data_IF_424617705245
#
_entry.id   IF_424617705245
#
_cell.length_a   1.000
_cell.length_b   1.000
_cell.length_c   1.000
_cell.angle_alpha   90.00
_cell.angle_beta   90.00
_cell.angle_gamma   90.00
#
_symmetry.space_group_name_H-M   'P 1'
#
loop_
_entity.id
_entity.type
_entity.pdbx_description
1 polymer ?
#
# COMPACT_ATOMS: atom_id res chain seq x y z
N UNK A 1 43.29 -32.81 -25.15
CA UNK A 1 43.33 -32.48 -23.64
C UNK A 1 41.98 -31.75 -23.11
N UNK A 2 41.47 -32.80 -22.66
CA UNK A 2 39.85 -32.57 -21.76
C UNK A 2 39.62 -32.74 -20.39
N UNK A 3 39.54 -31.26 -20.40
CA UNK A 3 39.45 -31.04 -18.31
C UNK A 3 37.30 -30.97 -18.27
N UNK A 4 37.41 -32.24 -18.13
CA UNK A 4 35.82 -31.97 -17.15
C UNK A 4 36.03 -31.48 -15.64
N UNK A 5 34.95 -30.36 -15.67
CA UNK A 5 34.73 -29.79 -14.63
C UNK A 5 33.22 -29.98 -13.84
N UNK A 6 33.05 -31.14 -12.90
CA UNK A 6 32.05 -31.13 -12.41
C UNK A 6 32.21 -30.22 -11.15
N UNK A 7 31.04 -29.76 -11.04
CA UNK A 7 31.07 -28.51 -10.19
C UNK A 7 29.75 -28.70 -9.39
N UNK A 8 29.90 -29.53 -8.03
CA UNK A 8 28.67 -30.25 -7.27
C UNK A 8 28.02 -28.95 -6.59
N UNK A 9 26.72 -29.47 -6.72
CA UNK A 9 25.55 -28.14 -5.80
C UNK A 9 25.30 -28.93 -4.46
N UNK A 10 25.61 -28.63 -3.52
CA UNK A 10 25.44 -28.52 -2.12
C UNK A 10 24.02 -27.75 -1.98
N UNK A 11 23.09 -28.15 -2.06
CA UNK A 11 21.62 -27.72 -1.26
C UNK A 11 22.22 -27.97 0.37
N UNK A 12 22.36 -26.64 1.00
CA UNK A 12 22.02 -26.63 2.81
C UNK A 12 20.80 -25.65 3.08
N UNK A 13 19.99 -27.09 3.26
CA UNK A 13 18.50 -26.71 4.05
C UNK A 13 18.57 -26.61 5.69
N UNK A 14 18.80 -25.39 5.84
CA UNK A 14 18.48 -25.51 7.80
C UNK A 14 17.24 -25.08 8.05
N UNK A 15 16.24 -26.35 8.16
CA UNK A 15 14.99 -26.38 8.45
C UNK A 15 14.84 -25.85 9.71
N UNK A 16 14.59 -24.85 10.36
CA UNK A 16 13.87 -24.25 11.49
C UNK A 16 12.88 -24.06 11.65
N UNK A 17 12.46 -25.19 12.30
CA UNK A 17 11.16 -25.36 12.84
C UNK A 17 10.86 -24.89 13.85
N UNK A 18 10.69 -23.63 14.08
CA UNK A 18 10.09 -23.62 15.35
C UNK A 18 8.61 -24.11 15.56
N UNK A 19 9.05 -24.92 16.77
CA UNK A 19 7.39 -25.53 17.33
C UNK A 19 6.90 -24.69 18.15
N UNK A 20 5.77 -24.32 17.37
CA UNK A 20 4.94 -22.88 18.23
C UNK A 20 4.10 -24.35 19.02
N UNK A 21 4.44 -23.91 20.61
CA UNK A 21 3.62 -24.44 21.76
C UNK A 21 1.74 -23.76 21.81
N UNK A 22 1.28 -25.18 21.78
CA UNK A 22 -0.53 -24.67 21.50
C UNK A 22 -0.95 -23.62 22.56
N UNK A 23 -1.10 -22.36 22.66
CA UNK A 23 -1.57 -21.76 23.66
C UNK A 23 -2.91 -21.82 24.11
N UNK A 24 -3.27 -22.87 25.20
CA UNK A 24 -4.40 -23.09 25.81
C UNK A 24 -5.00 -22.05 26.37
N UNK A 25 -5.95 -21.51 25.48
CA UNK A 25 -7.09 -20.18 25.95
C UNK A 25 -8.32 -21.20 26.21
N UNK A 26 -8.17 -21.05 27.69
CA UNK A 26 -9.24 -21.68 27.83
C UNK A 26 -10.94 -20.79 27.12
N UNK A 27 -11.34 -21.70 26.93
CA UNK A 27 -12.82 -20.59 26.57
C UNK A 27 -13.78 -20.23 27.43
N UNK A 28 -13.65 -18.83 26.90
CA UNK A 28 -14.81 -17.59 27.73
C UNK A 28 -15.87 -18.12 27.31
N UNK A 29 -16.69 -18.26 28.10
CA UNK A 29 -17.87 -18.46 28.66
C UNK A 29 -19.04 -17.15 27.80
N UNK A 30 -19.38 -16.81 26.97
CA UNK A 30 -20.21 -15.94 26.34
C UNK A 30 -21.43 -15.77 27.16
N UNK A 31 -21.71 -14.86 28.42
CA UNK A 31 -22.64 -14.18 28.64
C UNK A 31 -23.68 -14.40 27.52
N UNK A 32 -25.02 -15.17 28.11
CA UNK A 32 -26.33 -14.96 27.08
C UNK A 32 -27.04 -13.88 26.89
N UNK A 33 -26.70 -13.19 26.22
CA UNK A 33 -26.76 -11.46 25.64
C UNK A 33 -28.29 -12.05 24.84
N UNK A 34 -29.29 -12.04 25.49
CA UNK A 34 -31.13 -11.79 24.87
C UNK A 34 -31.39 -10.62 24.24
N UNK A 35 -30.95 -10.74 22.72
CA UNK A 35 -31.47 -10.21 21.81
C UNK A 35 -33.03 -9.81 20.84
N UNK A 36 -33.44 -9.30 22.17
CA UNK A 36 -34.33 -8.57 21.38
C UNK A 36 -34.24 -7.35 20.69
N UNK A 37 -33.77 -7.31 19.41
CA UNK A 37 -33.80 -6.18 18.63
C UNK A 37 -35.06 -6.17 17.74
N UNK A 38 -35.69 -5.49 17.99
CA UNK A 38 -36.68 -5.16 16.64
C UNK A 38 -36.47 -4.60 15.55
N UNK A 39 -36.32 -5.23 14.84
CA UNK A 39 -35.60 -5.05 13.37
C UNK A 39 -36.95 -3.81 12.40
N UNK A 40 -37.00 -2.88 12.80
CA UNK A 40 -37.42 -1.96 12.01
C UNK A 40 -37.09 -1.75 10.98
N UNK A 41 -38.28 -3.09 9.58
CA UNK A 41 -37.71 -2.54 8.44
C UNK A 41 -37.86 -1.43 8.12
N UNK A 42 -37.06 -0.28 7.21
CA UNK A 42 -37.61 1.19 6.23
C UNK A 42 -37.65 0.48 4.90
N UNK A 43 -39.02 0.15 4.67
CA UNK A 43 -39.06 0.58 3.58
C UNK A 43 -38.64 1.73 2.68
N UNK A 44 -37.63 1.68 2.05
CA UNK A 44 -37.35 2.75 0.59
C UNK A 44 -38.10 2.00 0.04
N UNK A 45 -38.91 3.07 -0.73
CA UNK A 45 -39.93 3.49 -1.61
C UNK A 45 -39.49 3.23 -2.98
N UNK A 46 -39.73 3.20 -4.25
CA UNK A 46 -39.16 3.22 -5.49
C UNK A 46 -39.57 4.87 -5.79
N UNK A 47 -38.83 5.61 -5.64
CA UNK A 47 -39.01 7.23 -6.56
C UNK A 47 -39.30 6.94 -7.95
N UNK A 48 -40.26 6.56 -8.38
CA UNK A 48 -40.47 6.85 -9.18
C UNK A 48 -40.10 8.36 -10.62
N UNK A 49 -39.90 8.25 -11.77
CA UNK A 49 -39.99 9.50 -12.42
C UNK A 49 -39.63 10.99 -12.39
N UNK A 50 -38.69 10.68 -13.41
CA UNK A 50 -38.13 12.07 -14.04
C UNK A 50 -37.54 12.00 -15.51
N UNK A 51 -38.67 12.11 -16.27
CA UNK A 51 -38.46 11.99 -17.41
C UNK A 51 -37.93 13.15 -17.97
N UNK A 52 -36.11 13.00 -18.73
CA UNK A 52 -35.86 13.96 -19.08
C UNK A 52 -35.83 14.01 -20.52
N UNK A 53 -35.93 15.15 -21.04
CA UNK A 53 -36.09 15.52 -22.53
C UNK A 53 -34.79 15.40 -23.73
N UNK A 54 -35.18 14.83 -24.60
CA UNK A 54 -33.65 14.62 -25.12
C UNK A 54 -34.01 15.80 -26.11
N UNK A 55 -32.39 16.26 -26.01
CA UNK A 55 -32.14 17.48 -26.81
C UNK A 55 -31.51 16.46 -27.80
N UNK A 56 -32.07 16.25 -29.03
CA UNK A 56 -31.45 15.72 -30.21
C UNK A 56 -30.59 17.02 -30.45
N UNK A 57 -29.26 17.13 -30.37
CA UNK A 57 -28.19 18.26 -30.36
C UNK A 57 -27.39 17.96 -32.08
N UNK A 58 -28.04 17.95 -32.94
CA UNK A 58 -27.69 17.74 -34.48
C UNK A 58 -26.14 19.20 -34.65
N UNK A 59 -25.32 18.88 -34.15
CA UNK A 59 -24.44 19.45 -34.41
C UNK A 59 -23.22 18.73 -35.43
N UNK A 60 -23.48 18.47 -36.13
CA UNK A 60 -23.06 17.97 -37.34
C UNK A 60 -22.11 19.12 -38.41
N UNK A 61 -21.16 19.81 -38.31
CA UNK A 61 -20.17 20.46 -39.24
C UNK A 61 -19.23 20.98 -38.63
N UNK A 62 -18.17 21.06 -38.91
CA UNK A 62 -16.53 21.81 -38.51
C UNK A 62 -15.60 20.95 -37.43
N UNK A 63 -15.10 19.81 -37.53
CA UNK A 63 -13.61 19.90 -36.78
C UNK A 63 -13.06 19.77 -37.98
N UNK A 64 -12.78 21.05 -38.45
CA UNK A 64 -11.18 20.97 -39.56
C UNK A 64 -10.26 20.24 -38.65
N UNK A 65 -9.36 19.47 -39.12
CA UNK A 65 -7.99 19.02 -38.72
C UNK A 65 -7.19 19.92 -38.37
N UNK A 66 -7.11 20.62 -36.87
CA UNK A 66 -6.00 21.30 -36.70
C UNK A 66 -4.99 20.26 -36.05
N UNK A 67 -4.19 19.69 -37.33
CA UNK A 67 -2.98 18.85 -37.17
C UNK A 67 -2.27 19.96 -36.43
N UNK A 68 -2.30 19.67 -35.47
CA UNK A 68 -0.96 20.92 -34.47
C UNK A 68 -0.03 19.44 -34.18
N UNK A 69 0.94 19.33 -35.51
CA UNK A 69 2.05 18.39 -35.65
C UNK A 69 2.77 19.61 -34.37
N UNK A 70 2.40 19.21 -33.17
CA UNK A 70 3.50 19.72 -31.85
C UNK A 70 4.89 19.47 -32.07
N UNK A 71 5.77 20.05 -32.40
CA UNK A 71 7.32 19.98 -32.13
C UNK A 71 7.50 18.67 -31.72
N UNK A 72 8.13 17.56 -32.17
CA UNK A 72 8.57 16.67 -31.38
C UNK A 72 9.41 16.57 -30.14
N UNK A 73 8.70 17.03 -29.24
CA UNK A 73 9.08 17.42 -28.04
C UNK A 73 10.64 16.49 -27.54
N UNK A 74 11.32 16.77 -27.46
CA UNK A 74 12.95 16.15 -27.26
C UNK A 74 13.00 15.53 -25.74
N UNK A 75 12.27 14.91 -25.48
CA UNK A 75 11.87 14.78 -24.01
C UNK A 75 12.77 13.75 -23.94
N UNK A 76 13.31 13.82 -22.87
CA UNK A 76 14.53 12.86 -22.59
C UNK A 76 13.88 11.72 -21.61
N UNK A 77 13.76 10.69 -21.60
CA UNK A 77 13.52 9.45 -21.69
C UNK A 77 14.40 8.62 -21.04
N UNK A 78 14.52 7.95 -19.65
CA UNK A 78 15.22 6.75 -18.93
C UNK A 78 14.57 5.80 -18.94
N UNK A 79 15.91 4.94 -18.94
CA UNK A 79 15.39 3.50 -19.10
C UNK A 79 15.30 3.05 -17.58
N UNK A 80 13.70 2.39 -17.13
CA UNK A 80 13.29 1.85 -15.41
C UNK A 80 12.76 0.41 -16.14
N UNK A 81 13.46 -0.46 -15.08
CA UNK A 81 13.74 -2.26 -15.12
C UNK A 81 12.27 -2.04 -14.15
N UNK A 82 11.25 -3.10 -15.17
CA UNK A 82 10.07 -3.43 -14.00
C UNK A 82 10.04 -5.08 -13.93
N UNK A 83 10.00 -4.98 -12.45
CA UNK A 83 9.79 -6.73 -11.87
C UNK A 83 7.94 -7.23 -11.67
N UNK A 84 7.57 -8.31 -11.89
CA UNK A 84 6.44 -8.71 -11.81
C UNK A 84 6.12 -10.09 -11.65
N UNK A 85 6.12 -10.76 -10.69
CA UNK A 85 6.44 -12.41 -10.44
C UNK A 85 7.64 -13.06 -11.20
N UNK A 86 8.56 -12.84 -11.04
CA UNK A 86 9.66 -13.42 -11.80
C UNK A 86 9.56 -12.68 -13.12
N UNK A 87 8.63 -11.84 -13.54
CA UNK A 87 8.71 -11.66 -15.38
C UNK A 87 9.79 -10.26 -14.90
N UNK A 88 10.11 -9.77 -15.83
CA UNK A 88 10.94 -8.83 -16.55
C UNK A 88 11.00 -7.69 -17.21
N UNK A 89 10.76 -6.73 -17.86
CA UNK A 89 10.60 -5.32 -18.65
C UNK A 89 11.10 -4.37 -18.57
N UNK A 90 11.47 -3.84 -19.87
CA UNK A 90 12.13 -2.42 -19.80
C UNK A 90 11.60 -1.42 -20.38
N UNK A 91 11.16 -0.18 -19.63
CA UNK A 91 10.02 0.64 -20.16
C UNK A 91 11.16 2.04 -20.25
N UNK A 92 10.76 2.93 -21.05
CA UNK A 92 11.35 4.47 -21.15
C UNK A 92 10.21 5.36 -20.46
N UNK A 93 10.71 5.94 -19.32
CA UNK A 93 9.79 6.84 -18.79
C UNK A 93 10.14 8.47 -19.06
N UNK A 94 9.30 9.25 -19.57
CA UNK A 94 9.78 10.75 -19.66
C UNK A 94 10.04 11.59 -18.13
N UNK A 95 10.83 12.26 -18.22
CA UNK A 95 11.17 13.27 -17.07
C UNK A 95 9.94 13.69 -16.37
N UNK A 96 8.72 13.96 -17.40
CA UNK A 96 7.99 15.17 -16.81
C UNK A 96 6.45 14.06 -16.86
N UNK A 97 6.43 12.72 -17.21
CA UNK A 97 5.76 11.55 -17.25
C UNK A 97 5.85 10.61 -15.57
N UNK A 98 4.87 10.28 -15.36
CA UNK A 98 3.97 9.92 -14.46
C UNK A 98 4.84 8.08 -14.69
N UNK A 99 5.15 7.98 -13.77
CA UNK A 99 5.80 5.73 -14.28
C UNK A 99 4.53 4.86 -14.64
N UNK A 100 3.53 5.79 -13.71
CA UNK A 100 1.97 4.38 -14.36
C UNK A 100 1.66 4.97 -15.60
N UNK A 101 2.04 6.16 -16.26
CA UNK A 101 1.01 6.63 -17.48
C UNK A 101 2.44 5.99 -18.51
N UNK A 102 3.61 6.42 -18.17
CA UNK A 102 4.95 5.26 -18.94
C UNK A 102 4.33 3.75 -19.34
N UNK A 103 3.85 3.44 -18.27
CA UNK A 103 3.83 1.55 -18.17
C UNK A 103 2.44 1.04 -19.03
N UNK A 104 0.91 2.13 -18.92
CA UNK A 104 0.05 2.38 -19.84
C UNK A 104 0.73 2.49 -21.13
N UNK A 105 1.32 3.67 -21.51
CA UNK A 105 1.62 4.27 -22.69
C UNK A 105 2.43 2.85 -23.71
N UNK A 106 3.70 1.90 -22.97
CA UNK A 106 3.83 0.87 -23.46
C UNK A 106 3.66 -0.27 -23.24
N UNK A 107 2.04 -0.41 -22.86
CA UNK A 107 1.28 -1.86 -23.01
C UNK A 107 1.65 -2.69 -22.30
N UNK A 108 3.04 -3.02 -21.52
CA UNK A 108 3.57 -3.99 -21.00
C UNK A 108 2.77 -5.15 -20.19
N UNK A 109 1.72 -5.10 -20.17
CA UNK A 109 1.11 -6.01 -19.58
C UNK A 109 1.42 -7.37 -19.66
N UNK A 110 1.15 -7.52 -20.78
CA UNK A 110 1.62 -8.71 -21.86
C UNK A 110 2.60 -9.46 -21.38
N UNK A 111 3.54 -8.61 -21.29
CA UNK A 111 5.72 -9.01 -21.13
C UNK A 111 5.23 -9.42 -19.56
N UNK A 112 4.60 -8.82 -18.66
CA UNK A 112 4.97 -8.44 -17.39
C UNK A 112 3.61 -9.77 -16.81
N UNK A 113 2.72 -10.61 -17.54
CA UNK A 113 2.02 -11.61 -17.01
C UNK A 113 0.97 -10.69 -16.32
N UNK A 114 0.51 -9.73 -16.52
CA UNK A 114 -0.13 -8.91 -15.74
C UNK A 114 -1.58 -8.25 -16.51
N UNK A 115 -2.96 -8.58 -16.06
CA UNK A 115 -4.20 -8.49 -17.20
C UNK A 115 -4.30 -7.31 -16.76
N UNK A 116 -3.93 -6.27 -15.94
CA UNK A 116 -3.93 -4.94 -15.81
C UNK A 116 -3.00 -4.15 -14.91
N UNK A 117 -2.62 -3.00 -14.95
CA UNK A 117 -1.76 -2.14 -14.28
C UNK A 117 -2.21 -1.76 -13.23
N UNK A 118 -2.01 -2.29 -11.76
CA UNK A 118 -2.86 -1.90 -10.80
C UNK A 118 -2.59 -0.61 -10.49
N UNK A 119 -4.08 -0.14 -10.50
CA UNK A 119 -4.40 1.47 -9.99
C UNK A 119 -5.74 1.55 -9.86
N UNK A 120 -5.62 2.87 -8.91
CA UNK A 120 -7.23 2.83 -8.74
C UNK A 120 -7.84 4.47 -8.71
N UNK A 121 -6.94 5.41 -7.97
CA UNK A 121 -7.33 6.69 -7.31
C UNK A 121 -6.40 8.04 -8.95
N UNK A 122 -5.51 7.24 -9.28
CA UNK A 122 -4.20 7.88 -10.08
C UNK A 122 -3.81 9.17 -9.98
N UNK A 123 -3.79 9.51 -8.05
CA UNK A 123 -3.86 10.93 -7.64
C UNK A 123 -2.85 10.79 -6.32
N UNK A 124 -2.35 9.42 -6.09
CA UNK A 124 -1.85 9.22 -4.72
C UNK A 124 -2.27 9.18 -3.49
N UNK A 125 -3.74 9.26 -3.89
CA UNK A 125 -4.52 9.00 -2.36
C UNK A 125 -4.92 7.61 -1.97
N UNK A 126 -4.41 6.47 -2.79
CA UNK A 126 -4.43 4.95 -2.36
C UNK A 126 -3.27 4.00 -2.64
N UNK A 127 -3.05 3.33 -1.85
CA UNK A 127 -1.95 2.69 -2.00
C UNK A 127 -2.30 1.04 -3.05
N UNK A 128 -3.09 1.18 -4.33
CA UNK A 128 -3.07 0.24 -4.96
C UNK A 128 -2.11 0.33 -6.24
N UNK A 129 -1.57 1.65 -6.56
CA UNK A 129 -0.31 1.54 -7.41
C UNK A 129 1.15 1.45 -6.91
N UNK A 130 0.77 1.02 -5.72
CA UNK A 130 1.94 0.99 -4.93
C UNK A 130 3.42 -0.17 -5.54
N UNK A 131 4.71 0.35 -5.66
CA UNK A 131 5.70 -0.24 -6.03
C UNK A 131 6.93 0.12 -5.54
N UNK A 132 7.78 -1.50 -5.59
CA UNK A 132 9.00 -1.07 -4.38
C UNK A 132 9.89 -0.92 -5.18
N UNK A 133 10.88 0.42 -4.73
CA UNK A 133 12.12 0.52 -5.60
C UNK A 133 13.49 -0.86 -4.95
N UNK A 134 13.89 -1.41 -5.63
CA UNK A 134 15.01 -1.98 -5.38
C UNK A 134 16.01 -1.83 -6.40
N UNK A 135 17.16 -1.86 -5.36
CA UNK A 135 18.85 -1.15 -5.56
C UNK A 135 19.15 -1.68 -6.21
N UNK A 136 19.11 -1.43 -7.83
CA UNK A 136 20.01 -2.25 -9.15
C UNK A 136 21.47 -2.82 -8.97
N UNK A 137 22.41 -2.44 -7.75
CA UNK A 137 23.63 -2.89 -7.18
C UNK A 137 23.41 -4.11 -6.34
N UNK A 138 23.34 -5.08 -7.58
CA UNK A 138 23.39 -6.85 -6.68
C UNK A 138 25.23 -6.51 -6.96
N UNK A 139 25.80 -6.05 -7.28
CA UNK A 139 27.61 -5.98 -7.59
C UNK A 139 27.72 -5.39 -5.69
N UNK A 140 28.72 -5.98 -5.49
CA UNK A 140 29.27 -5.89 -3.90
C UNK A 140 28.75 -5.86 -2.71
N UNK A 141 28.87 -6.47 -2.21
CA UNK A 141 28.46 -7.04 -0.56
C UNK A 141 29.18 -6.57 0.47
N UNK A 142 29.50 -5.21 0.34
CA UNK A 142 30.31 -5.03 1.37
C UNK A 142 29.48 -4.03 2.08
N UNK A 143 29.25 -4.25 3.27
CA UNK A 143 28.60 -3.73 4.25
C UNK A 143 28.73 -2.66 4.58
N UNK A 144 28.37 -1.47 3.96
CA UNK A 144 28.28 0.12 4.69
C UNK A 144 27.43 0.18 4.20
N UNK A 145 26.28 0.43 5.43
CA UNK A 145 24.67 1.17 5.79
C UNK A 145 24.75 2.83 4.95
N UNK A 146 24.74 2.60 3.60
CA UNK A 146 24.52 3.54 2.92
C UNK A 146 23.12 3.90 2.63
N UNK A 147 22.46 4.74 3.04
CA UNK A 147 20.79 4.73 2.92
C UNK A 147 20.53 5.50 1.46
N UNK A 148 20.52 4.08 0.95
CA UNK A 148 20.30 4.56 -0.67
C UNK A 148 19.22 4.97 -1.08
N UNK A 149 18.98 6.49 -0.80
CA UNK A 149 17.84 7.65 -1.34
C UNK A 149 18.97 7.51 -3.29
N UNK A 150 17.87 6.56 -4.23
CA UNK A 150 18.38 7.14 -5.58
C UNK A 150 18.29 8.50 -5.65
N UNK A 151 18.75 9.24 -6.35
CA UNK A 151 18.65 10.68 -7.04
C UNK A 151 17.90 10.81 -8.09
N UNK A 152 17.74 9.52 -8.44
CA UNK A 152 16.85 9.55 -9.95
C UNK A 152 15.74 9.15 -9.92
N UNK A 153 15.33 9.46 -8.65
CA UNK A 153 13.43 9.02 -8.63
C UNK A 153 12.75 10.35 -7.37
N UNK A 154 11.64 11.21 -8.04
CA UNK A 154 11.10 12.34 -7.09
C UNK A 154 9.64 11.22 -6.66
N UNK A 155 9.99 10.49 -5.64
CA UNK A 155 9.11 9.39 -5.27
C UNK A 155 7.74 10.16 -4.39
N UNK A 156 6.84 10.07 -4.90
CA UNK A 156 5.68 10.48 -4.40
C UNK A 156 5.20 11.60 -4.28
N UNK A 157 5.36 12.43 -5.44
CA UNK A 157 5.11 13.58 -5.10
C UNK A 157 3.13 14.20 -5.01
N UNK A 158 3.47 15.17 -4.03
CA UNK A 158 2.16 15.58 -3.88
C UNK A 158 0.89 14.73 -3.55
N UNK A 159 1.19 13.58 -2.80
CA UNK A 159 0.37 12.51 -2.17
C UNK A 159 -0.82 13.22 -0.98
N UNK A 160 -2.40 12.51 -1.75
CA UNK A 160 -2.79 12.59 -0.50
C UNK A 160 -3.22 12.32 0.26
N UNK A 161 -1.94 11.34 0.94
CA UNK A 161 -1.87 10.52 1.91
C UNK A 161 -1.56 11.14 3.29
N UNK A 162 -1.56 10.70 4.59
CA UNK A 162 -1.62 11.11 5.78
C UNK A 162 0.36 11.32 5.79
N UNK A 163 0.84 12.55 6.36
CA UNK A 163 1.93 12.75 6.28
C UNK A 163 2.89 11.37 7.32
N UNK A 164 2.64 10.50 7.68
CA UNK A 164 2.52 9.43 8.95
C UNK A 164 2.82 8.42 7.63
N UNK A 165 2.02 8.11 6.94
CA UNK A 165 2.17 6.81 5.65
C UNK A 165 2.78 7.21 4.75
N UNK A 166 3.28 8.77 4.26
CA UNK A 166 3.79 9.26 3.07
C UNK A 166 5.40 8.60 3.60
N UNK A 167 5.89 9.04 5.00
CA UNK A 167 6.71 9.00 5.43
C UNK A 167 7.02 7.72 5.64
N UNK A 168 6.41 6.66 6.13
CA UNK A 168 6.53 5.24 6.02
C UNK A 168 6.80 4.35 4.67
N UNK A 169 5.94 5.00 3.86
CA UNK A 169 6.33 4.38 2.07
C UNK A 169 7.64 4.75 1.81
N UNK A 170 8.22 6.11 1.73
CA UNK A 170 9.41 6.45 1.65
C UNK A 170 10.67 5.97 2.20
N UNK A 171 10.48 6.10 3.38
CA UNK A 171 11.51 5.07 4.54
C UNK A 171 11.79 3.96 4.11
N UNK A 172 10.73 2.91 3.55
CA UNK A 172 10.79 1.60 3.07
C UNK A 172 11.07 1.57 1.57
N UNK A 173 11.44 2.79 1.02
CA UNK A 173 11.27 2.19 -0.73
C UNK A 173 10.27 1.72 -1.48
N UNK A 174 9.21 2.60 -0.87
CA UNK A 174 8.17 1.75 -1.92
C UNK A 174 7.62 3.73 -2.25
N UNK A 175 7.06 3.20 -3.26
CA UNK A 175 6.18 4.39 -4.20
C UNK A 175 5.17 4.59 -5.13
N UNK A 176 4.58 5.56 -5.25
CA UNK A 176 3.13 5.21 -5.79
C UNK A 176 3.25 6.03 -7.42
N UNK A 177 3.28 4.53 -8.55
CA UNK A 177 3.42 4.95 -9.52
C UNK A 177 2.69 5.69 -10.22
N UNK A 178 1.65 6.44 -9.76
CA UNK A 178 0.73 7.41 -10.57
C UNK A 178 1.18 8.86 -10.14
N UNK A 179 1.96 8.90 -8.97
CA UNK A 179 2.82 10.66 -8.63
C UNK A 179 4.16 10.48 -8.15
N UNK A 180 4.82 9.28 -8.90
CA UNK A 180 6.25 9.43 -8.76
C UNK A 180 6.70 9.35 -10.46
N UNK A 181 7.94 10.18 -10.53
CA UNK A 181 8.55 10.48 -11.55
C UNK A 181 9.98 10.37 -11.48
N UNK A 182 10.39 10.09 -13.11
CA UNK A 182 11.94 9.85 -12.91
C UNK A 182 12.85 10.64 -13.70
N UNK A 183 13.92 10.95 -12.92
CA UNK A 183 14.49 12.17 -12.98
C UNK A 183 16.35 11.42 -13.66
N UNK A 184 16.64 9.78 -13.11
CA UNK A 184 17.77 9.63 -14.45
C UNK A 184 17.35 8.16 -14.65
N UNK A 185 18.82 7.50 -15.09
CA UNK A 185 18.59 5.76 -15.31
C UNK A 185 18.93 5.01 -13.86
N UNK A 186 19.00 3.60 -14.50
CA UNK A 186 19.26 3.16 -12.93
C UNK A 186 18.16 2.55 -12.38
N UNK A 187 16.58 3.08 -11.85
CA UNK A 187 15.44 2.28 -11.36
C UNK A 187 15.30 0.97 -11.61
N UNK A 188 15.32 0.44 -10.61
CA UNK A 188 14.24 -1.07 -10.78
C UNK A 188 13.13 -1.12 -9.92
N UNK A 189 11.79 -1.15 -10.54
CA UNK A 189 10.92 -1.37 -9.67
C UNK A 189 10.22 -2.41 -9.78
N UNK A 190 9.61 -3.06 -8.44
CA UNK A 190 8.94 -3.98 -8.39
C UNK A 190 7.54 -3.99 -8.16
N UNK A 191 6.24 -4.43 -9.12
CA UNK A 191 5.35 -4.08 -8.97
C UNK A 191 4.17 -4.78 -7.99
N UNK A 192 2.83 -4.90 -7.95
CA UNK A 192 1.78 -5.70 -6.87
C UNK A 192 2.80 -5.43 -5.59
N UNK A 193 3.08 -4.90 -5.01
CA UNK A 193 3.37 -4.66 -3.31
C UNK A 193 2.21 -4.07 -2.82
N UNK A 194 0.88 -3.83 -3.30
CA UNK A 194 0.39 -3.19 -2.54
C UNK A 194 -0.70 -4.21 -1.40
N UNK A 195 -0.26 -4.88 -1.45
CA UNK A 195 -0.66 -5.82 -0.35
C UNK A 195 0.24 -6.23 0.56
N UNK A 196 1.41 -5.85 0.13
CA UNK A 196 2.92 -5.83 1.42
C UNK A 196 2.59 -4.13 1.89
N UNK A 197 2.54 -3.47 1.63
CA UNK A 197 2.07 -2.36 1.78
C UNK A 197 1.24 -1.75 2.50
N UNK A 198 0.10 -2.32 2.44
CA UNK A 198 -1.34 -2.00 2.97
C UNK A 198 -0.96 -2.97 4.63
N UNK A 199 -0.65 -4.18 4.86
CA UNK A 199 -0.14 -5.09 6.04
C UNK A 199 0.83 -3.83 6.80
N UNK A 200 2.06 -3.99 5.98
CA UNK A 200 2.55 -3.00 6.78
C UNK A 200 2.60 -1.87 7.22
N UNK A 201 1.11 -0.75 6.45
CA UNK A 201 1.49 0.85 6.81
C UNK A 201 0.43 0.52 7.98
N UNK A 202 -0.94 -0.37 7.87
CA UNK A 202 -2.16 -0.38 8.89
C UNK A 202 -2.03 -1.73 9.40
N UNK A 203 -1.50 -3.11 9.11
CA UNK A 203 -1.61 -4.40 10.17
C UNK A 203 -0.88 -4.26 11.47
N UNK A 204 0.87 -3.74 10.97
CA UNK A 204 1.58 -3.54 11.64
C UNK A 204 1.57 -2.74 12.96
N UNK A 205 0.75 -1.12 12.46
CA UNK A 205 0.57 -0.26 13.67
C UNK A 205 -0.44 -1.03 14.50
N UNK A 206 -1.52 -1.68 13.87
CA UNK A 206 -2.92 -1.98 14.27
C UNK A 206 -1.98 -2.93 15.79
N UNK A 207 -0.76 -3.76 15.38
CA UNK A 207 -0.40 -4.83 16.44
C UNK A 207 0.45 -4.16 17.35
N UNK A 208 1.07 -3.37 17.02
CA UNK A 208 2.03 -2.87 18.11
C UNK A 208 1.13 -1.64 18.82
N UNK A 209 0.20 -1.01 18.39
CA UNK A 209 -1.05 0.19 19.29
C UNK A 209 -2.05 -0.77 19.62
N UNK A 210 -1.79 -1.94 19.48
CA UNK A 210 -3.01 -3.16 20.37
C UNK A 210 -2.32 -3.12 22.20
N UNK A 211 -1.42 -2.88 22.50
CA UNK A 211 -0.60 -3.12 23.70
C UNK A 211 -1.51 -1.38 24.38
N UNK A 212 -1.43 -0.61 23.57
CA UNK A 212 -1.52 0.71 23.68
C UNK A 212 -3.00 0.77 24.13
N UNK A 213 -3.63 0.54 22.96
CA UNK A 213 -5.39 0.32 23.03
C UNK A 213 -5.90 -0.44 24.41
N UNK A 214 -4.93 -1.77 24.14
CA UNK A 214 -5.69 -2.78 25.60
C UNK A 214 -5.67 -2.25 26.86
N UNK A 215 -4.43 -1.26 26.97
CA UNK A 215 -4.36 -0.91 28.10
C UNK A 215 -5.52 0.60 27.99
N UNK A 216 -5.99 1.44 26.99
CA UNK A 216 -6.78 2.35 27.36
C UNK A 216 -8.25 2.20 27.21
N UNK A 217 -8.49 0.64 26.69
CA UNK A 217 -9.66 -0.02 27.24
C UNK A 217 -10.02 -0.65 29.04
N UNK A 218 -8.78 -1.08 29.38
CA UNK A 218 -8.73 -1.39 30.66
C UNK A 218 -8.96 -0.23 31.63
N UNK A 219 -8.30 0.88 31.24
CA UNK A 219 -8.45 2.28 32.15
C UNK A 219 -9.74 3.28 31.92
N UNK A 220 -10.41 2.78 31.07
CA UNK A 220 -11.94 3.05 30.49
C UNK A 220 -12.60 2.24 31.28
N UNK A 221 -12.32 0.67 31.16
CA UNK A 221 -13.53 0.23 32.06
C UNK A 221 -13.36 0.24 33.88
N UNK A 222 -12.38 0.28 33.87
CA UNK A 222 -11.81 0.50 35.95
C UNK A 222 -12.53 2.07 35.91
N UNK A 223 -12.04 3.38 35.24
CA UNK A 223 -12.95 4.05 35.38
C UNK A 223 -14.81 4.40 35.66
N UNK A 224 -15.31 3.29 34.46
CA UNK A 224 -16.83 3.32 34.66
C UNK A 224 -17.28 2.45 35.79
N UNK A 225 -16.17 1.41 36.19
CA UNK A 225 -16.92 0.79 37.46
C UNK A 225 -16.47 1.54 38.37
N UNK A 226 -15.96 2.25 38.47
CA UNK A 226 -15.26 3.38 39.57
C UNK A 226 -16.05 4.49 39.81
N UNK A 227 -17.05 4.97 38.72
CA UNK A 227 -18.37 5.73 38.38
C UNK A 227 -19.04 5.22 38.66
N UNK A 228 -19.53 3.54 38.80
CA UNK A 228 -20.79 3.41 39.53
C UNK A 228 -20.65 2.83 41.17
N UNK A 229 -19.38 2.92 41.81
CA UNK A 229 -19.12 2.62 42.56
C UNK A 229 -18.40 3.67 43.23
N UNK A 230 -18.44 4.74 43.64
CA UNK A 230 -18.18 5.86 43.88
C UNK A 230 -17.48 5.62 45.37
N UNK A 231 -18.49 5.12 46.10
CA UNK A 231 -17.90 4.53 48.04
C UNK A 231 -16.71 3.74 47.97
N UNK A 232 -17.05 2.44 47.18
CA UNK A 232 -15.60 1.62 46.82
C UNK A 232 -14.34 2.23 46.52
N UNK A 233 -14.33 3.14 45.71
CA UNK A 233 -13.22 4.28 45.04
C UNK A 233 -12.71 5.25 45.73
N UNK A 234 -13.65 5.80 46.87
CA UNK A 234 -13.39 6.72 47.77
C UNK A 234 -12.78 5.95 48.88
N UNK A 235 -12.93 4.90 49.41
CA UNK A 235 -12.42 4.27 50.43
C UNK A 235 -10.95 3.63 49.95
N UNK A 236 -10.69 3.00 48.42
CA UNK A 236 -9.62 2.81 47.98
C UNK A 236 -8.62 3.74 48.05
N UNK A 237 -9.26 5.04 48.03
CA UNK A 237 -8.24 6.35 47.59
C UNK A 237 -8.10 7.14 48.97
N UNK A 238 -8.79 6.65 49.91
CA UNK A 238 -8.18 7.04 51.62
C UNK A 238 -7.06 6.33 51.83
N UNK A 239 -7.40 4.76 51.26
CA UNK A 239 -6.37 3.83 52.02
C UNK A 239 -5.21 4.49 51.00
N UNK A 240 -4.73 4.85 50.00
CA UNK A 240 -3.61 5.31 49.53
C UNK A 240 -2.91 6.32 49.97
N UNK A 241 -3.62 7.52 51.14
CA UNK A 241 -3.00 7.88 51.88
C UNK A 241 -2.79 8.16 52.84
N UNK A 242 -2.74 6.93 53.83
CA UNK A 242 -2.74 6.78 54.77
C UNK A 242 -1.64 5.56 55.13
N UNK A 243 -1.35 5.23 53.56
CA UNK A 243 0.41 4.35 53.58
C UNK A 243 1.60 5.41 53.41
#
# INVERSE_FOLDING_TARGET
MRVNLLSATACCHVGYTRAFSPLNIKPIKRPDVAADTKCTSLQLQPSQDASHPSIDNTNASLRAAVSNSRPEDDTIAYPVTVRHQGHVATIHVRENEPILHALERQSITTSLGLSNIPHQCRRGNCLTCAAHLTSSTEEEEDEEESTNYNNNIQANVNTGLTPSIDRELTSNNYILTCCSYITGPGITLELEQNEVVWDRVYRERVVENMGVLGMEMRAKQKRGVDERDVGRWRKRMEKLFDD
#
